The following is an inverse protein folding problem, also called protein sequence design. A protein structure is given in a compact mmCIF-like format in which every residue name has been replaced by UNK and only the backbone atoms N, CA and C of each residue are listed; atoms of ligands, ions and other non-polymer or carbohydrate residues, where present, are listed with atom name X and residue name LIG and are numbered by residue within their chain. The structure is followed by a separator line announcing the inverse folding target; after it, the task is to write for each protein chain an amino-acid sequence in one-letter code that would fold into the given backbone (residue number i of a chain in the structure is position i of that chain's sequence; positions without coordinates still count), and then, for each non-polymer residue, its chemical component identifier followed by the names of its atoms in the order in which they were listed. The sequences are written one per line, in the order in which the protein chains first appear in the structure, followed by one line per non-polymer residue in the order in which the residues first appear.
data_IF_862792002414
#
_entry.id   IF_862792002414
#
_cell.length_a   1.000
_cell.length_b   1.000
_cell.length_c   1.000
_cell.angle_alpha   90.00
_cell.angle_beta   90.00
_cell.angle_gamma   90.00
#
_symmetry.space_group_name_H-M   'P 1'
#
loop_
_entity.id
_entity.type
_entity.pdbx_description
1 polymer ?
#
# COMPACT_ATOMS: atom_id res chain seq x y z
N UNK A 1 -23.16 14.36 -3.84
CA UNK A 1 -22.14 13.19 -3.46
C UNK A 1 -21.85 14.14 -1.82
N UNK A 2 -22.13 12.77 -1.27
CA UNK A 2 -22.07 13.08 0.30
C UNK A 2 -20.31 12.54 0.13
N UNK A 3 -19.37 13.06 0.62
CA UNK A 3 -17.91 13.06 1.08
C UNK A 3 -18.50 11.92 2.10
N UNK A 4 -17.06 10.76 2.30
CA UNK A 4 -16.81 10.47 3.28
C UNK A 4 -15.96 11.47 4.13
N UNK A 5 -16.37 10.71 5.43
CA UNK A 5 -15.67 11.42 6.64
C UNK A 5 -13.86 11.63 6.42
N UNK A 6 -13.17 11.86 6.88
CA UNK A 6 -11.77 11.75 7.18
C UNK A 6 -11.27 10.59 7.66
N UNK A 7 -10.28 9.78 7.36
CA UNK A 7 -9.78 8.88 8.85
C UNK A 7 -9.39 9.62 9.71
N UNK A 8 -9.37 8.77 11.16
CA UNK A 8 -9.25 9.71 11.96
C UNK A 8 -7.72 10.08 12.60
N UNK A 9 -6.93 9.28 11.53
CA UNK A 9 -5.27 9.31 11.75
C UNK A 9 -4.90 8.66 10.19
N UNK A 10 -3.83 9.55 9.84
CA UNK A 10 -2.91 9.56 8.54
C UNK A 10 -1.77 8.82 9.25
N UNK A 11 -1.46 7.44 7.76
CA UNK A 11 -0.07 6.66 8.23
C UNK A 11 1.00 7.30 7.51
N UNK A 12 2.26 7.48 7.89
CA UNK A 12 3.76 7.71 6.93
C UNK A 12 4.54 6.46 6.31
N UNK A 13 4.66 6.44 6.00
CA UNK A 13 5.97 5.45 5.12
C UNK A 13 6.63 4.71 6.13
N UNK A 14 7.14 3.75 6.30
CA UNK A 14 7.57 2.92 7.60
C UNK A 14 7.54 2.85 9.02
N UNK A 15 6.33 3.39 9.07
CA UNK A 15 5.68 3.98 10.63
C UNK A 15 5.27 2.72 10.96
N UNK A 16 5.53 2.06 12.22
CA UNK A 16 4.97 1.24 12.99
C UNK A 16 3.33 1.16 13.27
N UNK A 17 2.93 0.54 13.12
CA UNK A 17 1.40 0.15 13.40
C UNK A 17 1.41 -0.07 14.87
N UNK A 18 0.26 0.71 15.21
CA UNK A 18 0.26 0.62 16.58
C UNK A 18 -0.72 -0.54 17.53
N UNK A 19 -0.75 -1.50 16.79
CA UNK A 19 -0.91 -3.29 17.30
C UNK A 19 0.42 -3.34 17.28
N UNK A 20 1.81 -3.28 17.07
CA UNK A 20 2.90 -3.18 17.94
C UNK A 20 3.66 -4.73 17.37
N UNK A 21 3.24 -5.33 16.10
CA UNK A 21 3.39 -6.04 15.55
C UNK A 21 3.51 -6.00 13.69
N UNK A 22 3.79 -4.90 13.09
CA UNK A 22 3.94 -4.77 12.00
C UNK A 22 4.27 -3.31 11.35
N UNK A 23 4.45 -3.08 10.40
CA UNK A 23 4.55 -2.18 9.44
C UNK A 23 4.45 -1.51 8.43
N UNK A 24 3.86 -0.02 8.13
CA UNK A 24 3.03 0.84 7.13
C UNK A 24 3.84 0.83 6.23
N UNK A 25 3.95 0.54 4.51
CA UNK A 25 5.02 1.05 3.63
C UNK A 25 3.80 1.53 2.45
N UNK A 26 4.54 2.36 1.92
CA UNK A 26 4.05 3.31 1.19
C UNK A 26 4.08 2.28 -0.45
N UNK A 27 3.14 1.99 -0.78
CA UNK A 27 3.73 1.28 -2.30
C UNK A 27 2.90 1.84 -3.62
N UNK A 28 2.68 3.12 -3.88
CA UNK A 28 1.61 3.68 -4.55
C UNK A 28 2.18 3.07 -5.99
N UNK A 29 1.13 3.30 -6.79
CA UNK A 29 0.89 2.76 -8.29
C UNK A 29 -0.30 2.64 -9.02
N UNK A 30 -1.39 1.26 -8.19
CA UNK A 30 -2.20 0.93 -8.55
C UNK A 30 -3.35 2.53 -8.19
N UNK A 31 -2.90 2.65 -6.98
CA UNK A 31 -3.67 4.49 -6.39
C UNK A 31 -2.27 5.18 -5.95
N UNK A 32 -2.07 6.39 -5.90
CA UNK A 32 -1.20 7.51 -5.33
C UNK A 32 -1.21 7.05 -3.82
N UNK A 33 -1.85 6.64 -3.08
CA UNK A 33 -2.23 6.53 -2.01
C UNK A 33 -1.97 4.78 -1.27
N UNK A 34 -1.99 3.93 -1.75
CA UNK A 34 -1.62 2.64 -1.88
C UNK A 34 -0.44 2.83 -0.73
N UNK A 35 -1.20 1.64 0.30
CA UNK A 35 0.13 0.82 1.49
C UNK A 35 -0.54 -0.30 1.40
N UNK A 36 0.91 -1.20 1.81
CA UNK A 36 1.29 -2.18 2.06
C UNK A 36 1.51 -2.82 3.49
N UNK A 37 1.25 -3.64 4.58
CA UNK A 37 1.55 -3.57 5.66
C UNK A 37 2.28 -5.26 6.04
N UNK A 38 3.42 -4.82 6.50
CA UNK A 38 4.36 -5.79 6.41
C UNK A 38 4.55 -6.67 8.22
N UNK A 39 4.18 -7.86 8.51
CA UNK A 39 4.28 -8.59 9.56
C UNK A 39 5.90 -9.62 9.98
N UNK A 40 7.06 -9.11 10.28
CA UNK A 40 8.31 -9.53 9.97
C UNK A 40 7.93 -11.33 10.84
N UNK A 41 7.71 -11.02 11.98
CA UNK A 41 7.55 -12.65 12.58
C UNK A 41 6.70 -13.57 11.56
N UNK A 42 5.60 -13.66 11.07
CA UNK A 42 5.03 -13.93 10.57
C UNK A 42 5.26 -14.13 9.12
N UNK A 43 6.05 -13.73 8.38
CA UNK A 43 6.82 -13.60 7.31
C UNK A 43 5.49 -13.34 6.41
N UNK A 44 4.70 -11.97 6.65
CA UNK A 44 2.96 -11.78 5.64
C UNK A 44 3.35 -10.49 5.80
N UNK A 45 2.95 -9.97 4.01
CA UNK A 45 2.28 -8.79 3.46
C UNK A 45 1.07 -9.14 2.95
N UNK A 46 0.55 -7.98 3.92
CA UNK A 46 -0.57 -7.46 3.02
C UNK A 46 -0.10 -6.69 1.97
N UNK A 47 -0.39 -6.84 1.07
CA UNK A 47 -0.06 -5.59 -0.11
C UNK A 47 -1.16 -4.93 -0.88
N UNK A 48 -2.56 -5.70 -0.39
CA UNK A 48 -4.09 -4.81 -1.14
C UNK A 48 -3.62 -5.28 -2.36
N UNK A 49 -3.76 -3.91 -3.46
CA UNK A 49 -3.84 -4.35 -5.03
C UNK A 49 -2.53 -4.34 -5.56
N UNK A 50 -1.39 -3.75 -4.86
CA UNK A 50 0.15 -3.55 -5.21
C UNK A 50 0.34 -4.48 -5.73
N UNK A 51 0.17 -5.95 -5.32
CA UNK A 51 0.79 -6.91 -5.38
C UNK A 51 -0.14 -8.49 -5.46
N UNK A 52 -0.20 -9.30 -6.43
CA UNK A 52 -1.15 -10.00 -6.55
C UNK A 52 -0.19 -11.47 -7.00
N UNK A 53 -0.79 -12.97 -6.78
CA UNK A 53 0.35 -13.86 -7.31
C UNK A 53 0.25 -13.95 -8.79
N UNK A 54 1.27 -13.40 -9.52
CA UNK A 54 1.67 -13.17 -10.83
C UNK A 54 0.90 -12.26 -11.25
N UNK A 55 0.93 -10.65 -10.59
CA UNK A 55 -0.04 -10.13 -10.90
C UNK A 55 0.15 -8.69 -10.38
N UNK A 56 -0.54 -7.45 -10.87
CA UNK A 56 -0.40 -6.22 -10.05
C UNK A 56 -1.70 -5.81 -10.17
N UNK A 57 -2.03 -4.91 -9.33
CA UNK A 57 -3.46 -4.12 -9.62
C UNK A 57 -3.47 -3.17 -11.16
N UNK A 58 -4.97 -3.02 -11.41
CA UNK A 58 -5.18 -1.81 -12.47
C UNK A 58 -3.99 -0.75 -12.52
N UNK A 59 -3.51 0.02 -13.24
CA UNK A 59 -2.73 1.49 -13.48
C UNK A 59 -3.31 1.98 -14.25
N UNK A 60 -4.26 2.35 -15.31
CA UNK A 60 -4.38 2.38 -16.41
C UNK A 60 -5.77 3.40 -15.59
N UNK A 61 -6.66 3.50 -14.44
CA UNK A 61 -7.43 4.74 -13.78
C UNK A 61 -6.62 5.66 -12.95
N UNK A 62 -7.48 6.71 -13.03
CA UNK A 62 -6.52 8.19 -12.09
C UNK A 62 -6.27 8.13 -11.31
N UNK A 63 -4.85 8.74 -11.27
CA UNK A 63 -3.83 8.52 -10.16
C UNK A 63 -2.76 7.03 -10.66
N UNK A 64 -2.98 5.79 -11.40
CA UNK A 64 -2.56 5.11 -11.24
C UNK A 64 -1.36 5.45 -12.40
N UNK A 65 -0.21 4.42 -11.85
CA UNK A 65 0.87 4.52 -12.32
C UNK A 65 1.61 3.48 -12.80
N UNK A 66 1.81 2.27 -14.14
CA UNK A 66 2.96 1.71 -13.88
C UNK A 66 4.30 1.01 -13.74
N UNK A 67 4.82 2.69 -14.04
CA UNK A 67 6.27 2.89 -13.77
C UNK A 67 6.57 2.57 -11.91
N UNK A 68 5.24 3.44 -11.31
CA UNK A 68 5.23 3.68 -9.82
C UNK A 68 5.34 2.13 -9.25
N UNK A 69 4.14 1.60 -9.55
CA UNK A 69 3.94 0.30 -9.15
C UNK A 69 5.08 -0.87 -9.07
N UNK A 70 5.68 -0.84 -10.64
CA UNK A 70 6.88 -2.00 -10.38
C UNK A 70 7.91 -1.39 -9.36
N UNK A 71 8.29 -0.21 -9.16
CA UNK A 71 9.03 0.93 -8.22
C UNK A 71 8.77 0.14 -6.63
N UNK A 72 7.49 -0.09 -6.73
CA UNK A 72 6.92 -0.09 -5.10
C UNK A 72 7.49 -1.61 -4.99
N UNK A 73 6.97 -2.56 -5.69
CA UNK A 73 7.25 -4.05 -5.83
C UNK A 73 8.63 -4.10 -5.50
N UNK A 74 9.78 -3.37 -6.36
CA UNK A 74 11.23 -3.59 -6.40
C UNK A 74 11.94 -3.11 -4.90
N UNK A 75 11.33 -1.84 -4.82
CA UNK A 75 11.79 -1.64 -3.62
C UNK A 75 11.63 -1.39 -2.23
N UNK A 76 10.40 -1.91 -2.15
CA UNK A 76 9.85 -2.35 -0.92
C UNK A 76 9.84 -4.05 -0.25
#
# INVERSE_FOLDING_TARGET
YTPVPPPDRWLADDEELACGCGVALHTPGHTPGSMSFWFSESKLLIAGDTLFRRGVGRTDLWGGDQATIVRSIKQR
#
